data_IF_367823118961
#
_entry.id   IF_367823118961
#
_cell.length_a   1.000
_cell.length_b   1.000
_cell.length_c   1.000
_cell.angle_alpha   90.00
_cell.angle_beta   90.00
_cell.angle_gamma   90.00
#
_symmetry.space_group_name_H-M   'P 1'
#
loop_
_entity.id
_entity.type
_entity.pdbx_description
1 polymer ?
#
# COMPACT_ATOMS: atom_id res chain seq x y z
N UNK A 1 -0.10 -15.80 8.48
CA UNK A 1 -0.55 -15.62 9.71
C UNK A 1 -1.80 -16.91 9.57
N UNK A 2 -2.24 -17.18 10.74
CA UNK A 2 -2.91 -17.85 10.96
C UNK A 2 -4.37 -17.45 11.81
N UNK A 3 -5.63 -17.99 11.60
CA UNK A 3 -6.98 -17.87 11.61
C UNK A 3 -7.83 -18.88 12.41
N UNK A 4 -8.31 -18.51 13.34
CA UNK A 4 -8.96 -19.95 14.29
C UNK A 4 -10.13 -19.67 13.96
N UNK A 5 -11.10 -20.51 13.64
CA UNK A 5 -12.73 -20.36 13.55
C UNK A 5 -13.18 -21.61 14.59
N UNK A 6 -13.84 -20.71 15.54
CA UNK A 6 -14.44 -21.83 16.43
C UNK A 6 -16.02 -21.28 16.45
N UNK A 7 -17.08 -22.20 16.08
CA UNK A 7 -18.20 -22.39 16.33
C UNK A 7 -19.06 -21.12 14.72
N UNK A 8 -18.13 -21.54 13.99
CA UNK A 8 -18.27 -20.97 12.53
C UNK A 8 -18.26 -19.52 12.88
N UNK A 9 -17.74 -18.97 13.72
CA UNK A 9 -16.97 -17.30 14.23
C UNK A 9 -15.64 -17.11 13.94
N UNK A 10 -15.13 -16.37 13.45
CA UNK A 10 -13.37 -16.41 13.59
C UNK A 10 -13.49 -15.62 15.09
N UNK A 11 -12.42 -16.24 15.79
CA UNK A 11 -12.19 -16.12 16.80
C UNK A 11 -11.03 -14.89 17.41
N UNK A 12 -9.47 -16.01 16.52
CA UNK A 12 -8.29 -15.29 16.46
C UNK A 12 -7.34 -15.77 15.70
N UNK A 13 -6.56 -14.25 15.58
CA UNK A 13 -5.63 -14.40 14.36
C UNK A 13 -4.39 -14.14 14.96
N UNK A 14 -3.14 -14.84 14.44
CA UNK A 14 -2.24 -15.02 14.93
C UNK A 14 -0.62 -15.08 13.80
N UNK A 15 0.11 -14.52 14.37
CA UNK A 15 1.50 -14.38 13.58
C UNK A 15 1.67 -16.48 13.12
N UNK A 16 2.26 -16.40 11.91
CA UNK A 16 2.36 -18.05 11.66
C UNK A 16 4.48 -17.74 11.76
N UNK A 17 4.87 -18.51 12.95
CA UNK A 17 6.09 -18.50 12.69
C UNK A 17 6.71 -19.22 11.71
N UNK A 18 6.14 -20.13 10.91
CA UNK A 18 6.79 -21.22 9.84
C UNK A 18 6.63 -20.39 8.57
N UNK A 19 6.27 -19.06 8.67
CA UNK A 19 6.24 -18.07 7.51
C UNK A 19 7.91 -17.58 7.34
N UNK A 20 8.43 -17.55 6.46
CA UNK A 20 9.91 -17.33 6.37
C UNK A 20 10.12 -15.63 6.37
N UNK A 21 9.34 -15.17 5.46
CA UNK A 21 8.90 -13.96 5.89
C UNK A 21 8.42 -12.78 6.92
N UNK A 22 6.91 -13.44 7.52
CA UNK A 22 6.44 -13.15 8.36
C UNK A 22 7.10 -13.04 9.95
N UNK A 23 7.84 -14.76 10.04
CA UNK A 23 8.27 -15.41 11.23
C UNK A 23 7.91 -14.96 12.80
N UNK A 24 6.33 -15.25 12.66
CA UNK A 24 5.31 -15.26 13.78
C UNK A 24 5.29 -13.71 13.60
N UNK A 25 5.24 -12.76 12.46
CA UNK A 25 4.88 -10.77 12.55
C UNK A 25 3.37 -10.97 12.44
N UNK A 26 2.47 -10.43 13.42
CA UNK A 26 1.23 -10.00 13.10
C UNK A 26 0.90 -8.64 13.43
N UNK A 27 0.27 -7.44 12.40
CA UNK A 27 0.50 -6.16 12.75
C UNK A 27 -0.71 -6.44 13.41
N UNK A 28 -1.48 -4.76 13.83
CA UNK A 28 -2.30 -4.28 14.42
C UNK A 28 -3.76 -4.64 13.10
N UNK A 29 -3.73 -4.22 12.28
CA UNK A 29 -4.46 -4.53 11.24
C UNK A 29 -4.83 -5.88 11.08
N UNK A 30 -3.88 -6.61 11.19
CA UNK A 30 -4.40 -8.23 11.38
C UNK A 30 -4.96 -8.60 12.63
N UNK A 31 -4.73 -8.23 13.76
CA UNK A 31 -4.92 -8.44 14.89
C UNK A 31 -6.81 -7.60 15.16
N UNK A 32 -6.78 -6.32 14.56
CA UNK A 32 -8.16 -6.13 14.66
C UNK A 32 -9.00 -6.19 13.73
N UNK A 33 -8.43 -7.24 12.58
CA UNK A 33 -9.82 -7.75 11.91
C UNK A 33 -10.50 -8.84 11.90
N UNK A 34 -11.04 -8.99 13.18
CA UNK A 34 -11.85 -9.93 13.69
C UNK A 34 -13.13 -8.93 14.22
N UNK A 35 -12.26 -7.45 14.66
CA UNK A 35 -13.65 -6.35 15.10
C UNK A 35 -13.98 -5.26 13.98
N UNK A 36 -13.24 -5.68 12.64
CA UNK A 36 -13.85 -4.76 12.00
C UNK A 36 -14.93 -5.94 11.17
N UNK A 37 -14.69 -7.03 11.12
CA UNK A 37 -16.03 -8.28 10.59
C UNK A 37 -16.70 -8.61 11.20
N UNK A 38 -16.88 -8.42 12.29
CA UNK A 38 -17.85 -8.60 13.27
C UNK A 38 -18.59 -6.88 14.14
N UNK A 39 -18.42 -6.00 13.53
CA UNK A 39 -18.25 -4.59 13.78
C UNK A 39 -19.59 -4.24 13.86
N UNK A 40 -20.83 -3.42 14.87
CA UNK A 40 -22.28 -3.45 14.63
C UNK A 40 -22.40 -2.90 13.24
N UNK A 41 -21.93 -1.42 12.83
CA UNK A 41 -22.11 -0.62 12.13
C UNK A 41 -21.33 -1.39 10.70
N UNK A 42 -21.11 -2.68 10.42
CA UNK A 42 -20.44 -3.10 8.77
C UNK A 42 -21.71 -2.73 8.31
N UNK A 43 -21.69 -2.82 7.45
CA UNK A 43 -22.54 -2.56 6.12
C UNK A 43 -22.70 -3.86 5.51
N UNK A 44 -24.14 -4.82 5.79
CA UNK A 44 -24.31 -5.66 5.03
C UNK A 44 -25.21 -5.97 4.00
N UNK A 45 -25.05 -5.46 3.76
CA UNK A 45 -26.41 -5.13 2.30
C UNK A 45 -26.02 -3.49 1.71
N UNK A 46 -26.45 -3.69 0.42
CA UNK A 46 -26.73 -2.77 -0.70
C UNK A 46 -27.40 -1.92 -0.13
N UNK A 47 -26.53 -0.61 -0.62
CA UNK A 47 -27.62 0.79 0.24
C UNK A 47 -27.78 1.79 -1.16
N UNK A 48 -29.07 2.40 -0.94
CA UNK A 48 -29.06 3.35 -2.52
C UNK A 48 -29.65 4.98 -1.15
N UNK A 49 -28.62 5.87 -2.13
CA UNK A 49 -28.80 7.13 -1.52
C UNK A 49 -30.39 7.49 -2.21
N UNK A 50 -30.93 8.13 -1.42
CA UNK A 50 -32.39 8.90 -2.02
C UNK A 50 -32.66 10.28 -2.06
N UNK A 51 -31.93 10.92 -1.09
CA UNK A 51 -31.24 12.28 -1.21
C UNK A 51 -30.59 12.71 -1.67
N UNK A 52 -30.64 14.22 -2.44
CA UNK A 52 -29.53 14.78 -3.06
C UNK A 52 -28.41 14.65 -2.86
N UNK A 53 -27.17 14.71 -3.67
CA UNK A 53 -25.87 15.21 -2.81
C UNK A 53 -25.60 16.41 -2.41
N UNK A 54 -25.17 16.58 -1.45
CA UNK A 54 -24.80 17.84 -0.28
C UNK A 54 -25.97 18.30 0.41
N UNK A 55 -26.82 17.08 0.79
CA UNK A 55 -27.80 17.05 2.20
C UNK A 55 -26.73 15.95 2.88
N UNK A 56 -27.25 16.69 4.39
CA UNK A 56 -26.38 16.39 5.32
C UNK A 56 -27.18 14.90 5.44
N UNK A 57 -28.54 14.52 5.45
CA UNK A 57 -28.86 13.34 5.53
C UNK A 57 -28.67 12.48 3.87
N UNK A 58 -28.19 11.60 3.32
CA UNK A 58 -28.31 10.73 2.56
C UNK A 58 -29.37 10.30 1.89
N UNK A 59 -30.13 9.73 3.02
CA UNK A 59 -31.49 9.09 3.31
C UNK A 59 -31.30 7.46 2.83
N UNK A 60 -30.24 6.64 3.26
CA UNK A 60 -29.84 5.73 2.73
C UNK A 60 -31.21 4.61 3.22
N UNK A 61 -31.54 3.94 1.50
CA UNK A 61 -32.16 2.77 1.88
C UNK A 61 -31.64 1.51 1.55
N UNK A 62 -32.37 0.42 2.11
CA UNK A 62 -31.46 -0.77 2.16
C UNK A 62 -32.37 -1.60 0.59
N UNK A 63 -32.02 -1.88 -0.35
CA UNK A 63 -31.77 -3.20 -1.85
C UNK A 63 -31.29 -3.86 -1.91
N UNK A 64 -31.47 -4.99 -2.68
CA UNK A 64 -31.16 -5.69 -2.62
C UNK A 64 -30.39 -5.93 -3.98
N UNK A 65 -28.77 -7.30 -4.23
CA UNK A 65 -27.87 -6.71 -4.90
C UNK A 65 -28.51 -6.77 -6.53
N UNK A 66 -29.56 -7.76 -7.15
CA UNK A 66 -29.95 -7.50 -8.08
C UNK A 66 -30.50 -6.36 -8.44
N UNK A 67 -31.15 -5.52 -7.80
CA UNK A 67 -31.62 -4.06 -7.93
C UNK A 67 -30.36 -3.48 -8.04
N UNK A 68 -29.20 -3.40 -7.10
CA UNK A 68 -28.19 -3.08 -7.40
C UNK A 68 -27.43 -2.85 -8.66
N UNK A 69 -27.48 -3.91 -9.37
CA UNK A 69 -26.92 -4.23 -10.01
C UNK A 69 -27.96 -3.50 -11.77
N UNK A 70 -29.18 -4.15 -11.75
CA UNK A 70 -29.80 -3.67 -12.49
C UNK A 70 -29.69 -1.94 -12.82
N UNK A 71 -30.02 -0.85 -11.74
CA UNK A 71 -29.60 0.07 -11.76
C UNK A 71 -28.67 0.84 -12.09
N UNK A 72 -27.28 -0.10 -11.39
CA UNK A 72 -26.13 0.35 -11.89
C UNK A 72 -25.51 0.30 -13.26
N UNK A 73 -25.70 -0.60 -14.11
CA UNK A 73 -25.87 -1.01 -15.13
C UNK A 73 -26.66 -0.34 -16.27
N UNK A 74 -27.58 -0.23 -15.78
CA UNK A 74 -28.57 0.50 -16.73
C UNK A 74 -28.03 2.46 -16.99
N UNK A 75 -27.33 2.74 -15.62
CA UNK A 75 -27.24 4.24 -15.36
C UNK A 75 -25.81 4.06 -16.23
N UNK A 76 -24.59 3.04 -15.92
CA UNK A 76 -23.74 3.18 -16.99
C UNK A 76 -24.04 3.16 -18.87
N UNK A 77 -24.74 2.43 -19.32
CA UNK A 77 -25.57 2.22 -20.28
C UNK A 77 -25.55 3.87 -20.72
N UNK A 78 -26.81 4.27 -19.71
CA UNK A 78 -26.92 5.47 -20.30
C UNK A 78 -26.12 6.41 -20.68
N UNK A 79 -25.56 6.71 -19.53
CA UNK A 79 -24.22 7.76 -19.67
C UNK A 79 -23.18 7.38 -20.99
N UNK A 80 -22.79 6.11 -21.08
CA UNK A 80 -21.95 5.95 -22.45
C UNK A 80 -22.22 6.24 -23.46
N UNK A 81 -23.90 5.65 -23.41
CA UNK A 81 -24.70 5.88 -24.94
C UNK A 81 -24.60 6.90 -25.12
N UNK A 82 -25.19 8.42 -24.00
CA UNK A 82 -25.54 9.63 -23.94
C UNK A 82 -24.33 10.68 -24.17
N UNK A 83 -23.00 10.08 -23.84
CA UNK A 83 -21.66 10.93 -23.66
C UNK A 83 -20.68 10.32 -24.43
N UNK A 84 -20.86 9.15 -24.45
CA UNK A 84 -19.63 8.17 -24.48
C UNK A 84 -18.87 7.72 -23.24
N UNK A 85 -17.63 6.79 -23.58
CA UNK A 85 -17.13 6.00 -22.64
C UNK A 85 -16.65 7.31 -21.54
N UNK A 86 -15.72 8.50 -22.35
CA UNK A 86 -14.96 9.22 -21.60
C UNK A 86 -15.44 10.10 -20.03
N UNK A 87 -16.86 9.91 -20.84
CA UNK A 87 -17.94 10.75 -19.20
C UNK A 87 -17.77 9.69 -17.56
N UNK A 88 -17.00 8.45 -18.20
CA UNK A 88 -16.50 7.21 -16.84
C UNK A 88 -15.73 7.62 -16.36
N UNK A 89 -15.48 7.57 -15.07
CA UNK A 89 -14.07 7.52 -14.52
C UNK A 89 -13.95 6.00 -13.48
N UNK A 90 -13.20 5.14 -13.69
CA UNK A 90 -12.81 4.34 -13.07
C UNK A 90 -11.46 4.64 -12.04
N UNK A 91 -11.85 4.62 -10.50
CA UNK A 91 -10.98 4.62 -9.76
C UNK A 91 -10.49 3.79 -8.89
N UNK A 92 -9.05 3.33 -8.60
CA UNK A 92 -8.68 2.40 -7.53
C UNK A 92 -8.06 2.54 -6.81
N UNK A 93 -8.04 2.00 -5.61
CA UNK A 93 -6.79 2.02 -4.62
C UNK A 93 -5.74 0.68 -4.98
N UNK A 94 -4.55 0.89 -4.51
CA UNK A 94 -3.17 0.05 -4.42
C UNK A 94 -4.02 -0.76 -4.53
N UNK A 95 -3.48 -1.55 -6.05
CA UNK A 95 -4.32 -3.16 -6.61
C UNK A 95 -3.27 -4.37 -5.62
N UNK A 96 -4.31 -4.63 -5.08
CA UNK A 96 -4.02 -6.35 -4.49
C UNK A 96 -4.35 -7.58 -5.33
N UNK A 97 -3.63 -8.48 -4.56
CA UNK A 97 -3.94 -9.92 -5.57
C UNK A 97 -5.45 -9.79 -5.12
N UNK A 98 -6.09 -10.41 -6.13
CA UNK A 98 -8.08 -10.46 -6.37
C UNK A 98 -8.91 -9.09 -6.58
N UNK A 99 -8.60 -7.72 -6.58
CA UNK A 99 -8.69 -6.96 -6.75
C UNK A 99 -8.79 -6.30 -8.26
N UNK A 100 -7.86 -6.65 -9.32
CA UNK A 100 -7.52 -6.31 -10.39
C UNK A 100 -8.46 -6.99 -11.46
N UNK A 101 -9.10 -8.38 -11.71
CA UNK A 101 -9.25 -8.81 -12.33
C UNK A 101 -11.16 -7.77 -12.59
N UNK A 102 -11.82 -7.63 -11.41
CA UNK A 102 -12.86 -7.16 -11.41
C UNK A 102 -12.78 -5.73 -12.08
N UNK A 103 -11.70 -5.02 -11.58
CA UNK A 103 -11.81 -3.73 -12.22
C UNK A 103 -11.23 -3.50 -14.00
N UNK A 104 -10.40 -4.54 -14.31
CA UNK A 104 -10.24 -4.31 -15.40
C UNK A 104 -11.09 -5.64 -16.81
N UNK A 105 -12.41 -5.80 -15.90
CA UNK A 105 -13.35 -6.33 -16.22
C UNK A 105 -14.31 -5.22 -16.79
N UNK A 106 -14.77 -4.80 -15.77
CA UNK A 106 -15.44 -3.52 -15.84
C UNK A 106 -14.93 -2.55 -16.92
N UNK A 107 -13.81 -2.21 -17.34
CA UNK A 107 -13.18 -1.55 -17.99
C UNK A 107 -13.19 -1.36 -19.49
N UNK A 108 -13.38 -3.29 -19.24
CA UNK A 108 -13.48 -3.45 -20.73
C UNK A 108 -14.73 -3.33 -20.99
N UNK A 109 -15.88 -3.90 -20.70
CA UNK A 109 -17.19 -3.78 -20.36
C UNK A 109 -17.99 -2.39 -21.24
N UNK A 110 -17.12 -2.09 -20.15
CA UNK A 110 -17.78 -0.27 -20.15
C UNK A 110 -16.09 0.25 -20.61
N UNK A 111 -15.68 0.58 -22.04
CA UNK A 111 -14.11 1.34 -22.43
C UNK A 111 -14.36 2.81 -22.07
N UNK A 112 -13.07 3.00 -21.23
CA UNK A 112 -12.65 4.18 -20.55
C UNK A 112 -11.76 4.72 -20.86
N UNK A 113 -11.17 6.07 -20.92
CA UNK A 113 -9.72 5.98 -21.34
C UNK A 113 -9.65 6.71 -19.61
N UNK A 114 -9.92 6.98 -18.57
CA UNK A 114 -10.72 7.57 -17.46
C UNK A 114 -10.35 6.40 -16.23
N UNK A 115 -8.91 5.85 -16.60
CA UNK A 115 -8.87 5.01 -15.51
C UNK A 115 -7.69 5.15 -14.43
N UNK A 116 -7.65 5.42 -13.51
CA UNK A 116 -6.64 5.78 -12.69
C UNK A 116 -6.64 4.79 -11.37
N UNK A 117 -5.71 4.18 -10.98
CA UNK A 117 -5.07 3.78 -9.77
C UNK A 117 -4.06 4.52 -8.89
N UNK A 118 -4.46 4.27 -8.12
CA UNK A 118 -3.08 4.88 -6.50
C UNK A 118 -1.99 4.45 -7.10
N UNK A 119 -1.92 2.99 -7.42
CA UNK A 119 -0.27 2.26 -8.14
C UNK A 119 0.27 4.00 -9.01
N UNK A 120 -0.15 4.48 -9.55
CA UNK A 120 0.54 5.62 -10.55
C UNK A 120 0.96 6.73 -9.81
N UNK A 121 0.86 6.96 -8.44
CA UNK A 121 1.30 7.92 -7.48
C UNK A 121 2.09 7.20 -6.16
N UNK A 122 1.67 6.08 -6.12
CA UNK A 122 2.41 5.29 -5.25
C UNK A 122 3.47 4.25 -5.16
N UNK A 123 3.00 3.41 -5.81
CA UNK A 123 4.27 1.93 -6.31
C UNK A 123 4.89 2.24 -8.00
N UNK A 124 3.86 3.00 -8.60
CA UNK A 124 4.21 3.29 -10.30
C UNK A 124 5.91 3.81 -9.90
N UNK A 125 6.30 4.99 -9.55
CA UNK A 125 7.66 5.95 -9.41
C UNK A 125 8.72 5.17 -8.57
N UNK A 126 8.27 3.80 -7.85
CA UNK A 126 9.62 3.13 -7.76
C UNK A 126 9.69 1.85 -8.12
N UNK A 127 8.75 1.67 -8.78
CA UNK A 127 8.72 0.48 -9.67
C UNK A 127 9.55 1.16 -11.26
N UNK A 128 8.97 1.87 -11.96
CA UNK A 128 9.63 2.44 -12.52
C UNK A 128 11.43 2.77 -12.47
N UNK A 129 11.87 3.56 -11.23
CA UNK A 129 12.86 3.83 -10.79
C UNK A 129 13.73 2.38 -10.45
N UNK A 130 13.10 1.13 -10.38
CA UNK A 130 13.67 -0.14 -10.05
C UNK A 130 14.02 -0.49 -11.60
N UNK A 131 13.11 -0.30 -12.81
CA UNK A 131 13.11 -0.78 -14.03
C UNK A 131 14.35 -0.23 -15.19
N UNK A 132 14.56 1.16 -14.50
CA UNK A 132 15.81 2.14 -15.21
C UNK A 132 17.13 1.72 -14.24
N UNK A 133 16.87 1.21 -13.36
CA UNK A 133 18.52 1.12 -12.56
C UNK A 133 18.86 -1.13 -12.82
N UNK A 134 18.24 -1.78 -13.68
CA UNK A 134 18.09 -3.19 -14.17
C UNK A 134 17.20 -4.02 -12.60
N UNK A 135 16.56 -2.98 -12.00
CA UNK A 135 15.86 -3.73 -10.93
C UNK A 135 14.44 -4.63 -11.21
N UNK A 136 13.99 -5.35 -11.73
CA UNK A 136 12.98 -5.65 -11.76
C UNK A 136 11.80 -5.97 -10.75
N UNK A 137 11.53 -5.43 -9.82
CA UNK A 137 10.46 -5.28 -9.00
C UNK A 137 10.93 -4.15 -7.44
N UNK A 138 10.56 -5.00 -6.55
CA UNK A 138 10.48 -4.53 -5.22
C UNK A 138 11.27 -5.43 -4.26
N UNK A 139 13.15 -4.63 -3.84
CA UNK A 139 13.97 -5.65 -3.39
C UNK A 139 13.15 -6.20 -2.18
N UNK A 140 13.26 -7.25 -1.94
CA UNK A 140 13.06 -8.27 -0.44
C UNK A 140 14.31 -8.03 0.24
N UNK A 141 14.33 -6.79 1.13
CA UNK A 141 15.72 -7.04 2.23
C UNK A 141 16.12 -8.47 2.62
N UNK A 142 17.33 -8.46 2.51
CA UNK A 142 18.05 -9.81 2.93
C UNK A 142 18.19 -9.66 4.70
N UNK A 143 18.04 -10.50 5.11
CA UNK A 143 17.90 -10.29 6.93
C UNK A 143 18.85 -11.37 7.54
N UNK A 144 19.19 -12.40 6.63
CA UNK A 144 20.11 -13.40 7.33
C UNK A 144 21.50 -12.94 7.96
N UNK A 145 22.46 -11.97 6.94
CA UNK A 145 22.94 -11.58 7.36
C UNK A 145 23.46 -9.76 7.92
N UNK A 146 22.39 -9.61 7.54
CA UNK A 146 22.28 -7.92 8.06
C UNK A 146 22.89 -7.12 7.05
N UNK A 147 22.78 -6.03 6.99
CA UNK A 147 23.22 -5.01 6.16
C UNK A 147 24.63 -4.57 6.67
N UNK A 148 25.65 -3.91 6.35
CA UNK A 148 26.65 -3.44 6.94
C UNK A 148 26.28 -1.72 7.10
N UNK A 149 25.30 -0.85 6.54
CA UNK A 149 24.36 -0.14 6.54
C UNK A 149 23.05 -0.10 5.87
N UNK A 150 21.99 0.09 7.62
CA UNK A 150 20.88 0.13 7.03
C UNK A 150 20.24 1.56 7.25
N UNK A 151 19.70 2.25 5.67
CA UNK A 151 19.26 3.20 5.66
C UNK A 151 17.88 3.63 5.40
N UNK A 152 17.27 3.87 6.30
CA UNK A 152 15.37 4.35 6.74
C UNK A 152 15.15 5.49 6.20
N UNK A 153 14.54 5.91 4.85
CA UNK A 153 14.79 6.92 4.57
C UNK A 153 13.03 7.12 3.93
N UNK A 154 12.47 8.08 4.36
CA UNK A 154 11.01 8.28 4.24
C UNK A 154 10.14 7.37 4.61
N UNK A 155 10.30 6.38 5.91
CA UNK A 155 9.21 5.76 6.10
C UNK A 155 9.50 5.21 7.57
N UNK A 156 7.92 4.57 8.16
CA UNK A 156 8.50 4.18 9.21
C UNK A 156 7.11 3.10 9.28
N UNK A 157 7.96 2.07 9.13
CA UNK A 157 7.34 0.55 8.64
C UNK A 157 6.70 -0.18 10.07
N UNK A 158 7.25 0.03 10.68
CA UNK A 158 7.28 -0.29 12.26
C UNK A 158 6.01 0.60 12.63
N UNK A 159 5.23 1.49 12.29
CA UNK A 159 4.02 1.83 12.54
C UNK A 159 3.31 1.75 11.28
N UNK A 160 3.73 2.06 9.78
CA UNK A 160 2.54 1.61 9.17
C UNK A 160 2.39 -0.10 8.68
N UNK A 161 3.19 -0.64 9.38
CA UNK A 161 2.55 -2.09 9.27
C UNK A 161 2.51 -2.54 8.12
N UNK A 162 3.66 -2.34 7.12
CA UNK A 162 3.45 -2.31 6.10
C UNK A 162 3.95 -4.26 5.38
N UNK A 163 2.85 -4.62 5.64
CA UNK A 163 3.30 -6.37 4.93
C UNK A 163 4.67 -7.37 5.95
N UNK A 164 5.31 -7.55 5.31
CA UNK A 164 6.22 -8.64 6.49
C UNK A 164 7.49 -7.54 6.63
N UNK A 165 7.34 -6.26 5.97
CA UNK A 165 8.57 -5.63 5.66
C UNK A 165 8.75 -4.71 7.22
N UNK A 166 7.85 -5.06 7.68
CA UNK A 166 8.02 -4.27 9.14
C UNK A 166 9.40 -4.76 10.21
N UNK A 167 8.99 -6.49 10.00
CA UNK A 167 9.76 -7.37 10.57
C UNK A 167 11.37 -7.79 9.98
N UNK A 168 11.43 -7.19 9.03
CA UNK A 168 12.19 -7.40 7.96
C UNK A 168 12.96 -5.96 8.51
N UNK A 169 12.55 -4.76 8.61
CA UNK A 169 13.02 -3.30 9.17
C UNK A 169 13.76 -3.51 10.10
N UNK A 170 12.72 -4.02 11.40
CA UNK A 170 13.58 -3.89 12.44
C UNK A 170 14.58 -5.17 12.93
N UNK A 171 14.48 -6.21 11.99
CA UNK A 171 15.92 -6.88 12.12
C UNK A 171 17.23 -6.35 11.40
N UNK A 172 16.99 -5.56 10.13
CA UNK A 172 17.83 -4.75 9.48
C UNK A 172 18.46 -3.65 10.69
N UNK A 173 17.75 -2.74 10.97
CA UNK A 173 18.29 -1.90 12.36
C UNK A 173 19.06 -2.59 13.07
N UNK A 174 18.32 -3.77 13.96
CA UNK A 174 19.57 -4.35 15.10
C UNK A 174 20.54 -5.19 14.66
N UNK A 175 20.25 -5.36 13.42
CA UNK A 175 21.50 -6.02 12.73
C UNK A 175 22.94 -5.27 11.96
N UNK A 176 22.29 -4.28 11.67
CA UNK A 176 23.18 -3.18 10.67
C UNK A 176 24.39 -2.98 11.78
N UNK A 177 25.51 -2.96 10.96
CA UNK A 177 26.42 -2.02 11.88
C UNK A 177 26.36 -0.45 12.45
N UNK A 178 25.37 -0.22 11.24
CA UNK A 178 25.14 1.51 11.26
C UNK A 178 23.56 1.42 10.90
N UNK A 179 22.53 2.05 11.21
CA UNK A 179 21.56 2.47 11.66
C UNK A 179 21.21 4.12 11.06
N UNK A 180 21.04 4.45 9.59
CA UNK A 180 20.91 5.67 9.56
C UNK A 180 19.14 5.99 9.62
N UNK A 181 18.89 7.07 9.88
CA UNK A 181 17.51 7.75 9.66
C UNK A 181 17.45 8.75 8.85
N UNK A 182 16.52 8.84 7.56
CA UNK A 182 16.16 10.25 6.81
C UNK A 182 14.58 10.24 7.09
N UNK A 183 14.25 11.03 7.77
CA UNK A 183 12.64 11.23 7.92
C UNK A 183 12.74 12.61 9.11
N UNK A 184 11.19 13.67 8.27
CA UNK A 184 11.23 14.70 9.19
C UNK A 184 10.94 14.36 11.06
N UNK A 185 10.60 13.07 10.68
CA UNK A 185 9.95 12.61 12.49
C UNK A 185 10.94 11.81 12.89
N UNK A 186 11.35 11.99 14.27
CA UNK A 186 12.09 10.88 14.72
C UNK A 186 10.86 9.26 15.26
N UNK A 187 10.94 8.20 14.16
CA UNK A 187 10.75 7.63 14.16
C UNK A 187 11.10 6.21 15.28
N UNK A 188 10.26 5.57 15.93
CA UNK A 188 10.34 4.23 17.18
C UNK A 188 11.73 3.63 16.86
N UNK A 189 12.17 3.07 15.61
CA UNK A 189 13.41 2.68 15.20
C UNK A 189 14.24 3.68 15.05
N UNK A 190 14.57 4.81 14.48
CA UNK A 190 15.49 5.81 14.49
C UNK A 190 16.07 6.39 15.96
N UNK A 191 15.07 5.91 16.84
CA UNK A 191 15.59 6.30 18.17
C UNK A 191 17.44 5.74 18.23
N UNK A 192 17.09 4.14 17.47
CA UNK A 192 18.55 3.30 17.96
C UNK A 192 19.09 3.96 16.72
N UNK A 193 18.77 5.26 15.96
CA UNK A 193 19.62 5.27 14.32
C UNK A 193 20.97 6.06 15.43
N UNK A 194 22.17 5.95 14.27
CA UNK A 194 23.66 6.47 14.98
C UNK A 194 23.26 7.45 14.17
N UNK A 195 22.42 7.64 13.37
CA UNK A 195 22.50 9.06 12.58
C UNK A 195 21.01 9.52 12.22
N UNK A 196 20.71 10.86 12.64
CA UNK A 196 19.16 11.41 12.15
C UNK A 196 19.24 12.43 11.33
N UNK A 197 18.58 12.59 10.16
CA UNK A 197 18.64 13.81 9.27
C UNK A 197 17.10 13.91 9.25
N UNK A 198 16.70 14.71 9.91
CA UNK A 198 15.63 15.58 9.99
C UNK A 198 15.33 16.22 8.50
N UNK A 199 15.26 15.62 7.65
CA UNK A 199 14.92 16.33 6.26
C UNK A 199 13.50 16.50 6.68
N UNK A 200 13.13 17.92 5.90
CA UNK A 200 11.39 18.36 5.36
C UNK A 200 11.31 17.52 3.98
N UNK A 201 9.65 17.54 4.39
CA UNK A 201 9.09 16.97 3.53
C UNK A 201 9.32 18.08 1.90
N UNK A 202 9.74 17.38 0.53
CA UNK A 202 9.95 18.01 -0.13
C UNK A 202 11.37 17.72 -0.90
N UNK A 203 12.29 17.83 -0.27
CA UNK A 203 13.92 18.09 -0.61
C UNK A 203 14.52 16.67 -0.79
N UNK A 204 13.82 15.79 -0.30
CA UNK A 204 14.47 14.31 -0.96
C UNK A 204 15.18 14.00 -2.19
N UNK A 205 14.52 14.67 -2.97
CA UNK A 205 15.29 14.69 -4.67
C UNK A 205 16.78 15.17 -4.24
N UNK A 206 17.13 16.69 -3.50
CA UNK A 206 18.06 17.42 -3.45
C UNK A 206 19.47 16.60 -2.68
N UNK A 207 18.40 15.93 -1.45
CA UNK A 207 19.79 14.84 -0.59
C UNK A 207 20.75 13.68 -1.81
N UNK A 208 19.09 12.92 -2.41
CA UNK A 208 19.52 12.24 -3.57
C UNK A 208 20.86 12.32 -4.02
N UNK A 209 20.30 13.58 -4.98
CA UNK A 209 21.11 14.09 -5.88
C UNK A 209 22.57 14.65 -5.44
N UNK A 210 22.76 15.16 -4.48
CA UNK A 210 23.99 15.50 -3.63
C UNK A 210 24.80 14.37 -2.97
N UNK A 211 23.93 13.25 -3.05
CA UNK A 211 24.72 12.55 -2.45
C UNK A 211 25.14 11.74 -3.10
N UNK A 212 24.76 11.53 -4.56
CA UNK A 212 24.80 10.66 -5.81
C UNK A 212 26.35 11.60 -6.13
N UNK A 213 26.04 13.15 -6.25
CA UNK A 213 27.19 13.95 -6.38
C UNK A 213 28.51 13.36 -5.52
N UNK A 214 28.10 13.54 -4.37
CA UNK A 214 29.46 13.35 -3.04
C UNK A 214 30.09 11.89 -3.66
N UNK A 215 29.24 10.87 -3.83
CA UNK A 215 30.05 9.66 -4.24
C UNK A 215 30.56 9.10 -5.33
N UNK A 216 30.67 10.01 -6.49
CA UNK A 216 30.99 10.50 -7.80
C UNK A 216 32.09 11.07 -7.70
N UNK A 217 32.39 12.26 -6.87
CA UNK A 217 33.53 12.70 -6.37
C UNK A 217 34.57 12.25 -5.70
N UNK A 218 34.11 11.52 -4.55
CA UNK A 218 34.93 11.11 -3.77
C UNK A 218 35.17 9.46 -3.25
N UNK A 219 34.24 8.45 -3.66
CA UNK A 219 34.06 7.55 -3.54
C UNK A 219 34.32 6.61 -5.29
N UNK A 220 34.09 7.25 -6.54
CA UNK A 220 33.88 6.92 -7.47
C UNK A 220 33.05 5.32 -7.90
N UNK A 221 32.21 4.99 -9.06
CA UNK A 221 31.51 4.40 -9.32
C UNK A 221 32.03 2.72 -9.02
N UNK A 222 31.57 1.53 -8.66
CA UNK A 222 31.77 0.82 -8.62
C UNK A 222 31.92 -0.27 -9.93
N UNK A 223 33.34 0.49 -10.75
CA UNK A 223 33.42 -0.40 -12.71
C UNK A 223 32.97 -1.82 -12.88
N UNK A 224 32.69 -2.57 -11.83
CA UNK A 224 32.09 -3.97 -11.93
C UNK A 224 30.50 -4.38 -11.71
N UNK A 225 29.85 -2.61 -11.94
CA UNK A 225 28.44 -2.69 -11.02
C UNK A 225 27.84 -1.65 -12.64
N UNK A 226 28.72 -0.74 -13.38
CA UNK A 226 28.24 0.09 -14.17
C UNK A 226 28.41 -0.61 -15.74
#
# INVERSE_FOLDING_TARGET
>A
GGVTVQDNTFSKVEGDESNAHSRGHCCAKSQSSRLALYHPDRLRYCMKRTNPKGEDDPGWVRITLAEAFDEAGAKFKEIVEKYGGEAKCGMGGTSRVGAQPPYGTLKSIFPTPNAHLAYEICKGPRHFGGILTDESGSPWMEVEQGPLVYVQWGTASEYSNYDSTNRTAVDCSQRAYKHNLVDPRMTPLGKEAAAWLPLPVGPHLCLTLGSVQWILDTAGSDDDVV
#
